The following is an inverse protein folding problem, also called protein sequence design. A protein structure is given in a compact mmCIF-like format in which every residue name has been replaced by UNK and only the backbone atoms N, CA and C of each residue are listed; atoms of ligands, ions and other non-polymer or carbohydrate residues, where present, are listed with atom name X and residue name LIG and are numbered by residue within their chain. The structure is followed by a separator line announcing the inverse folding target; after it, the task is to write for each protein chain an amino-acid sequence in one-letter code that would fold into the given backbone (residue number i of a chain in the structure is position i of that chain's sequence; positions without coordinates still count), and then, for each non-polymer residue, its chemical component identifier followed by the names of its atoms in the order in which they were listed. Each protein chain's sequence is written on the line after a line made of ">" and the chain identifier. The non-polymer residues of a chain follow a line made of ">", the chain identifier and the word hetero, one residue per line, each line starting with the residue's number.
data_IF_984292096721
#
_entry.id   IF_984292096721
#
_cell.length_a   1.000
_cell.length_b   1.000
_cell.length_c   1.000
_cell.angle_alpha   90.00
_cell.angle_beta   90.00
_cell.angle_gamma   90.00
#
_symmetry.space_group_name_H-M   'P 1'
#
loop_
_entity.id
_entity.type
_entity.pdbx_description
1 polymer ?
#
# COMPACT_ATOMS: atom_id res chain seq x y z
N UNK A 1 -1.73 16.33 19.63
CA UNK A 1 -2.16 16.02 18.52
C UNK A 1 -3.56 17.14 18.55
N UNK A 2 -3.34 17.69 17.09
CA UNK A 2 -4.36 18.49 16.62
C UNK A 2 -5.08 17.39 15.71
N UNK A 3 -6.79 18.04 15.40
CA UNK A 3 -7.77 16.74 14.86
C UNK A 3 -7.89 18.07 13.57
N UNK A 4 -8.12 17.60 12.50
CA UNK A 4 -8.64 18.06 11.29
C UNK A 4 -9.42 17.72 10.04
N UNK A 5 -10.86 18.34 10.52
CA UNK A 5 -11.95 17.54 9.47
C UNK A 5 -12.44 17.99 8.65
N UNK A 6 -11.79 19.11 7.85
CA UNK A 6 -12.19 20.21 6.46
C UNK A 6 -10.92 20.38 6.14
N UNK A 7 -10.92 20.29 4.74
CA UNK A 7 -10.06 20.42 3.69
C UNK A 7 -9.62 21.61 3.79
N UNK A 8 -10.51 22.71 3.94
CA UNK A 8 -9.72 24.39 4.67
C UNK A 8 -8.80 24.15 6.12
N UNK A 9 -9.46 23.51 6.82
CA UNK A 9 -8.80 23.59 7.97
C UNK A 9 -7.46 22.70 7.76
N UNK A 10 -7.36 21.66 7.55
CA UNK A 10 -5.91 21.06 7.08
C UNK A 10 -5.11 22.09 6.17
N UNK A 11 -5.55 22.57 5.17
CA UNK A 11 -4.59 23.59 4.50
C UNK A 11 -3.89 24.68 5.41
N UNK A 12 -5.37 25.37 6.07
CA UNK A 12 -4.94 26.67 7.27
C UNK A 12 -3.98 25.96 8.11
N UNK A 13 -4.04 24.74 8.88
CA UNK A 13 -2.70 24.37 9.68
C UNK A 13 -1.66 23.83 8.85
N UNK A 14 -1.74 23.43 7.80
CA UNK A 14 -0.33 23.06 7.09
C UNK A 14 0.67 23.96 6.98
N UNK A 15 -0.45 25.52 6.22
CA UNK A 15 0.31 26.54 6.06
C UNK A 15 0.71 27.31 7.08
N UNK A 16 0.46 27.39 8.01
CA UNK A 16 1.23 27.67 9.75
C UNK A 16 2.12 26.88 10.15
N UNK A 17 2.42 25.58 9.83
CA UNK A 17 3.66 24.87 9.95
C UNK A 17 4.30 25.10 9.19
N UNK A 18 4.17 25.00 7.73
CA UNK A 18 5.30 25.50 6.90
C UNK A 18 5.82 27.11 6.91
N UNK A 19 5.10 28.28 7.39
CA UNK A 19 5.44 29.44 7.29
C UNK A 19 6.69 29.64 8.56
N UNK A 20 6.50 28.43 9.80
CA UNK A 20 7.30 28.12 11.02
C UNK A 20 8.25 27.60 10.62
N UNK A 21 8.48 27.23 8.96
CA UNK A 21 9.70 26.95 8.34
C UNK A 21 10.00 25.29 8.99
N UNK A 22 8.75 24.50 9.57
CA UNK A 22 8.50 23.07 9.65
C UNK A 22 8.64 21.90 8.49
N UNK A 23 8.95 21.03 8.42
CA UNK A 23 9.05 19.73 7.51
C UNK A 23 7.67 19.00 8.11
N UNK A 24 6.97 18.85 6.99
CA UNK A 24 5.87 18.00 7.46
C UNK A 24 5.67 16.53 6.77
N UNK A 25 5.06 15.55 7.68
CA UNK A 25 5.45 14.12 7.14
C UNK A 25 3.77 13.44 6.73
N UNK A 26 3.53 13.06 5.60
CA UNK A 26 2.23 12.52 5.78
C UNK A 26 2.54 10.80 5.60
N UNK A 27 1.31 10.38 6.46
CA UNK A 27 1.19 8.86 6.38
C UNK A 27 -0.45 8.48 5.80
N UNK A 28 -0.75 8.27 4.62
CA UNK A 28 -2.20 8.02 3.91
C UNK A 28 -2.63 6.88 4.03
N UNK A 29 -3.44 7.03 4.96
CA UNK A 29 -4.79 5.67 5.32
C UNK A 29 -6.23 5.75 5.18
N UNK A 30 -6.99 4.25 5.24
CA UNK A 30 -8.42 4.26 5.01
C UNK A 30 -8.84 4.09 6.57
N UNK A 31 -7.80 4.48 7.64
CA UNK A 31 -8.23 3.87 9.17
C UNK A 31 -7.91 2.40 9.47
N UNK A 32 -8.59 1.92 10.52
CA UNK A 32 -8.71 0.46 11.22
C UNK A 32 -7.18 -0.17 11.23
N UNK A 33 -6.36 0.94 12.01
CA UNK A 33 -4.85 0.87 12.06
C UNK A 33 -4.40 -0.24 12.67
N UNK A 34 -2.96 -0.97 12.24
CA UNK A 34 -2.71 -1.82 12.70
C UNK A 34 -1.17 -1.68 12.96
N UNK A 35 -0.30 -2.76 12.79
CA UNK A 35 1.18 -2.36 13.62
C UNK A 35 2.14 -2.12 12.09
N UNK A 36 1.30 -2.68 11.33
CA UNK A 36 1.90 -2.14 9.49
C UNK A 36 1.43 -0.28 9.15
N UNK A 37 1.10 0.13 9.67
CA UNK A 37 0.10 1.57 9.69
C UNK A 37 1.52 2.32 10.70
N UNK A 38 1.56 1.72 12.11
CA UNK A 38 2.49 2.41 13.39
C UNK A 38 3.60 2.04 12.88
N UNK A 39 4.58 1.47 12.17
CA UNK A 39 5.74 1.00 11.31
C UNK A 39 6.03 2.46 10.41
N UNK A 40 4.71 2.17 9.73
CA UNK A 40 5.31 3.83 9.17
C UNK A 40 4.87 5.08 9.19
N UNK A 41 4.59 5.14 10.28
CA UNK A 41 4.71 6.40 11.33
C UNK A 41 5.65 6.53 12.07
N UNK A 42 6.38 5.43 12.19
CA UNK A 42 8.29 5.19 13.16
C UNK A 42 8.86 5.53 12.21
N UNK A 43 8.98 5.24 11.05
CA UNK A 43 9.91 4.90 10.30
C UNK A 43 9.92 6.61 9.29
N UNK A 44 8.68 7.81 9.85
CA UNK A 44 8.76 8.74 9.25
C UNK A 44 8.81 9.94 10.15
N UNK A 45 8.67 9.48 11.26
CA UNK A 45 9.01 10.50 12.55
C UNK A 45 10.22 11.00 12.55
N UNK A 46 11.26 10.26 12.12
CA UNK A 46 12.64 11.02 12.95
C UNK A 46 13.05 12.39 11.73
N UNK A 47 11.71 11.97 10.23
CA UNK A 47 12.40 12.93 9.13
C UNK A 47 11.89 14.22 8.99
N UNK A 48 10.77 14.52 9.80
CA UNK A 48 10.06 15.41 9.60
C UNK A 48 9.57 16.36 11.17
N UNK A 49 9.33 17.26 11.17
CA UNK A 49 9.27 18.44 12.69
C UNK A 49 7.42 18.01 12.87
N UNK A 50 6.84 17.77 11.84
CA UNK A 50 5.07 17.32 11.91
C UNK A 50 4.58 15.58 11.70
N UNK A 51 4.33 15.01 12.29
CA UNK A 51 3.54 14.33 11.15
C UNK A 51 2.49 14.07 11.32
N UNK A 52 2.00 14.11 10.00
CA UNK A 52 0.27 14.02 9.75
C UNK A 52 -0.27 12.36 9.44
N UNK A 53 -1.28 12.22 9.80
CA UNK A 53 -1.90 10.76 9.34
C UNK A 53 -3.62 11.28 8.56
N UNK A 54 -3.79 10.98 7.66
CA UNK A 54 -5.26 10.47 6.97
C UNK A 54 -5.73 9.36 7.27
N UNK A 55 -6.69 9.77 7.81
CA UNK A 55 -7.88 8.47 7.84
C UNK A 55 -9.05 9.24 6.92
N UNK A 56 -9.16 8.58 5.93
CA UNK A 56 -10.19 8.68 4.65
C UNK A 56 -10.48 7.10 4.21
N UNK A 57 -11.27 6.29 3.89
CA UNK A 57 -11.94 5.59 3.21
C UNK A 57 -12.19 5.71 2.06
N UNK A 58 -11.18 5.95 0.61
CA UNK A 58 -12.06 6.87 -0.66
C UNK A 58 -12.88 5.91 -1.36
N UNK A 59 -14.27 6.25 -1.76
CA UNK A 59 -15.20 5.77 -2.73
C UNK A 59 -14.46 5.85 -4.09
N UNK A 60 -13.23 6.22 -4.70
CA UNK A 60 -12.72 6.32 -6.32
C UNK A 60 -12.11 4.76 -6.26
N UNK A 61 -11.13 4.87 -5.36
CA UNK A 61 -10.48 3.29 -5.64
C UNK A 61 -11.03 1.97 -5.43
N UNK A 62 -12.68 2.14 -5.19
CA UNK A 62 -13.58 0.80 -4.86
C UNK A 62 -14.50 0.78 -6.08
N UNK A 63 -14.27 -0.58 -6.50
CA UNK A 63 -15.45 -1.19 -7.76
C UNK A 63 -16.28 -1.45 -7.06
N UNK A 64 -17.76 -1.34 -8.44
CA UNK A 64 -19.04 -2.17 -8.00
C UNK A 64 -18.94 -3.75 -7.23
N UNK A 65 -19.76 -3.52 -6.18
CA UNK A 65 -19.55 -5.00 -5.33
C UNK A 65 -18.21 -5.34 -4.47
N UNK A 66 -17.08 -4.14 -4.42
CA UNK A 66 -16.30 -4.25 -3.85
C UNK A 66 -16.45 -3.74 -2.28
N UNK A 67 -16.05 -3.92 -1.16
CA UNK A 67 -15.87 -3.70 0.30
C UNK A 67 -15.80 -2.35 1.09
N UNK A 68 -16.64 -1.33 0.12
CA UNK A 68 -16.71 -0.08 0.32
C UNK A 68 -17.53 0.22 1.89
N UNK A 69 -19.25 -0.25 1.53
CA UNK A 69 -20.07 -0.31 2.73
C UNK A 69 -19.61 -1.10 3.58
N UNK A 70 -18.49 -2.37 3.80
CA UNK A 70 -18.27 -3.24 4.91
C UNK A 70 -17.35 -2.89 5.74
N UNK A 71 -16.10 -1.87 5.10
CA UNK A 71 -14.89 -1.35 4.83
C UNK A 71 -14.69 -0.99 6.93
N UNK A 72 -13.37 -2.09 7.26
CA UNK A 72 -13.68 -1.46 8.79
C UNK A 72 -13.35 -0.41 9.26
N UNK A 73 -13.71 0.47 10.68
CA UNK A 73 -13.46 1.75 10.81
C UNK A 73 -13.61 1.28 12.51
N UNK A 74 -12.99 2.21 13.04
CA UNK A 74 -12.43 1.93 14.49
C UNK A 74 -11.74 3.62 14.79
N UNK A 75 -12.37 4.56 14.56
CA UNK A 75 -11.65 5.87 14.64
C UNK A 75 -11.64 6.20 16.25
N UNK A 76 -12.01 5.47 17.28
CA UNK A 76 -11.58 6.06 18.40
C UNK A 76 -9.77 4.97 18.73
N UNK A 77 -9.83 3.90 18.33
CA UNK A 77 -8.90 3.43 18.26
C UNK A 77 -7.91 3.62 16.94
N UNK A 78 -8.08 4.45 16.32
CA UNK A 78 -6.95 4.76 15.51
C UNK A 78 -6.61 6.05 15.96
N UNK A 79 -7.08 6.79 16.40
CA UNK A 79 -6.73 8.01 17.54
C UNK A 79 -5.98 7.96 18.50
N UNK A 80 -6.15 6.85 19.51
CA UNK A 80 -5.67 6.50 20.11
C UNK A 80 -3.84 5.60 19.78
N UNK A 81 -4.43 4.90 18.71
CA UNK A 81 -2.87 4.59 17.99
C UNK A 81 -2.08 5.87 17.68
N UNK A 82 -2.62 6.60 16.84
CA UNK A 82 -1.42 7.82 16.30
C UNK A 82 -1.23 8.97 17.10
N UNK A 83 -2.09 9.21 18.60
CA UNK A 83 -1.36 9.46 19.61
C UNK A 83 0.15 8.62 20.11
N UNK A 84 0.06 7.77 20.50
CA UNK A 84 0.96 6.53 20.86
C UNK A 84 2.19 6.82 19.78
N UNK A 85 2.02 7.28 18.60
CA UNK A 85 3.27 7.29 17.70
C UNK A 85 3.28 8.81 17.68
N UNK A 86 3.04 9.63 18.29
CA UNK A 86 3.68 10.94 18.46
C UNK A 86 2.70 11.51 17.43
N UNK A 87 2.45 11.56 16.76
CA UNK A 87 0.75 11.90 15.60
C UNK A 87 0.72 13.67 15.78
N UNK A 88 1.11 14.35 15.30
CA UNK A 88 0.64 16.38 15.08
C UNK A 88 -0.56 16.41 14.86
N UNK A 89 -0.75 16.34 13.51
CA UNK A 89 -2.46 16.35 13.60
C UNK A 89 -2.60 14.84 12.63
N UNK A 90 -4.13 14.68 13.02
CA UNK A 90 -5.06 13.81 12.15
C UNK A 90 -5.74 14.14 11.42
N UNK A 91 -5.88 13.88 10.11
CA UNK A 91 -7.16 14.61 9.07
C UNK A 91 -7.95 13.21 9.17
N UNK A 92 -9.02 13.46 9.12
CA UNK A 92 -10.40 13.33 9.04
C UNK A 92 -11.30 13.56 8.50
N UNK A 93 -11.10 13.77 7.12
CA UNK A 93 -12.28 14.06 6.68
C UNK A 93 -13.61 13.53 5.92
N UNK A 94 -14.86 14.13 6.25
CA UNK A 94 -16.10 13.56 5.67
C UNK A 94 -15.96 13.50 4.34
N UNK A 95 -15.56 14.12 3.39
CA UNK A 95 -15.43 14.31 2.05
C UNK A 95 -13.80 14.92 1.93
N UNK A 96 -12.85 14.52 0.54
CA UNK A 96 -12.21 15.37 0.01
C UNK A 96 -12.88 16.05 -1.01
N UNK A 97 -13.72 14.96 -1.83
CA UNK A 97 -14.08 16.05 -2.65
C UNK A 97 -15.11 17.27 -3.34
N UNK A 98 -14.54 18.05 -3.71
CA UNK A 98 -15.35 19.28 -3.49
C UNK A 98 -16.90 18.86 -4.56
N UNK A 99 -18.06 19.51 -4.63
CA UNK A 99 -19.02 19.45 -5.39
C UNK A 99 -18.63 20.26 -6.84
N UNK A 100 -19.27 19.48 -8.28
CA UNK A 100 -18.16 19.64 -9.15
C UNK A 100 -16.90 18.64 -9.50
N UNK A 101 -16.73 17.96 -8.43
CA UNK A 101 -15.02 17.66 -8.79
C UNK A 101 -15.24 16.27 -10.10
N UNK A 102 -14.66 16.54 -10.75
CA UNK A 102 -13.95 16.14 -12.37
C UNK A 102 -12.76 15.65 -12.83
N UNK A 103 -11.59 15.71 -11.63
CA UNK A 103 -10.66 15.76 -12.30
C UNK A 103 -10.03 14.25 -11.52
N UNK A 104 -9.13 13.96 -12.57
CA UNK A 104 -8.43 12.17 -12.16
C UNK A 104 -6.81 12.18 -12.51
N UNK A 105 -6.15 11.71 -11.91
CA UNK A 105 -4.54 11.42 -12.38
C UNK A 105 -4.71 10.08 -12.52
N UNK A 106 -4.18 9.79 -13.44
CA UNK A 106 -3.87 7.88 -14.25
C UNK A 106 -2.04 8.02 -14.87
N UNK A 107 -1.66 6.72 -14.11
CA UNK A 107 -0.54 6.36 -14.40
C UNK A 107 -0.86 5.33 -15.28
N UNK A 108 0.11 5.35 -16.61
CA UNK A 108 -0.37 4.03 -17.35
C UNK A 108 0.96 3.39 -17.85
N UNK A 109 0.92 2.25 -17.73
CA UNK A 109 2.02 0.96 -18.18
C UNK A 109 2.12 -0.29 -16.81
N UNK A 110 2.59 0.90 -16.19
CA UNK A 110 2.73 0.24 -14.29
C UNK A 110 1.25 -0.57 -14.20
N UNK A 111 0.15 -0.02 -14.49
CA UNK A 111 -1.18 -0.36 -13.66
C UNK A 111 -1.85 -1.33 -15.19
N UNK A 112 -0.59 -2.21 -16.25
CA UNK A 112 -1.94 -2.50 -16.93
C UNK A 112 -1.93 -3.82 -16.86
N UNK A 113 -1.45 -5.04 -15.43
CA UNK A 113 -1.25 -6.07 -15.25
C UNK A 113 -1.27 -5.90 -13.85
N UNK A 114 -1.44 -7.14 -12.98
CA UNK A 114 -1.73 -7.37 -11.53
C UNK A 114 -2.96 -7.04 -10.98
N UNK A 115 -2.37 -6.54 -9.94
CA UNK A 115 -3.95 -5.67 -9.27
C UNK A 115 -4.63 -4.98 -10.46
N UNK A 116 -4.20 -4.41 -11.30
CA UNK A 116 -4.51 -3.24 -12.03
C UNK A 116 -5.22 -3.97 -13.11
N UNK A 117 -5.15 -5.18 -13.73
CA UNK A 117 -6.02 -5.58 -14.37
C UNK A 117 -7.23 -6.20 -13.64
N UNK A 118 -6.69 -6.73 -12.42
CA UNK A 118 -8.19 -7.42 -11.56
C UNK A 118 -9.51 -6.10 -11.23
N UNK A 119 -8.85 -4.44 -11.66
CA UNK A 119 -9.20 -3.69 -10.68
C UNK A 119 -9.51 -2.05 -11.47
N UNK A 120 -9.79 -2.55 -13.02
CA UNK A 120 -9.42 -1.11 -13.60
C UNK A 120 -9.52 0.31 -13.18
N UNK A 121 -10.19 1.06 -12.02
CA UNK A 121 -10.23 1.97 -11.79
C UNK A 121 -10.02 2.05 -10.38
N UNK A 122 -9.05 1.09 -10.01
CA UNK A 122 -8.54 1.45 -8.41
C UNK A 122 -7.74 2.30 -8.27
N UNK A 123 -6.33 1.90 -9.35
CA UNK A 123 -5.33 3.38 -9.26
C UNK A 123 -5.20 4.07 -9.70
N UNK A 124 -6.34 4.59 -10.49
CA UNK A 124 -7.03 5.93 -10.51
C UNK A 124 -7.33 6.73 -9.45
N UNK A 125 -8.33 5.92 -8.73
CA UNK A 125 -8.44 5.96 -7.90
C UNK A 125 -7.96 6.60 -6.19
N UNK A 126 -6.75 5.98 -6.22
CA UNK A 126 -5.25 5.86 -5.39
C UNK A 126 -4.52 7.39 -5.98
N UNK A 127 -4.14 7.31 -7.11
CA UNK A 127 -3.69 8.21 -7.58
C UNK A 127 -4.14 10.04 -7.34
N UNK A 128 -5.91 9.70 -7.56
CA UNK A 128 -6.06 10.94 -7.40
C UNK A 128 -6.32 11.55 -6.45
N UNK A 129 -6.81 10.70 -5.20
CA UNK A 129 -7.51 10.79 -3.95
C UNK A 129 -5.36 11.25 -3.27
N UNK A 130 -4.52 10.23 -3.28
CA UNK A 130 -3.15 10.39 -2.59
C UNK A 130 -2.17 11.75 -3.44
N UNK A 131 -2.76 12.29 -4.88
CA UNK A 131 -2.37 13.90 -5.40
C UNK A 131 -3.29 14.94 -4.50
N UNK A 132 -4.37 14.66 -4.29
CA UNK A 132 -5.66 15.51 -3.67
C UNK A 132 -4.65 15.89 -1.96
N UNK A 133 -4.40 14.56 -1.44
CA UNK A 133 -4.23 15.00 -0.29
C UNK A 133 -2.31 14.91 0.19
N UNK A 134 -1.92 15.02 -0.85
CA UNK A 134 -0.12 16.03 -1.06
C UNK A 134 -0.63 17.67 -0.85
N UNK A 135 -1.46 17.98 -1.66
CA UNK A 135 -2.06 19.02 -2.13
C UNK A 135 -2.28 19.80 -1.03
N UNK A 136 -3.43 19.47 -0.08
CA UNK A 136 -4.08 19.48 0.62
C UNK A 136 -3.26 19.52 2.50
N UNK A 137 -2.39 18.67 2.35
CA UNK A 137 -1.22 18.65 3.76
C UNK A 137 -0.35 19.31 3.03
N UNK A 138 0.23 19.30 1.77
CA UNK A 138 1.42 19.99 1.43
C UNK A 138 2.96 19.55 2.42
N UNK A 139 2.89 18.52 2.15
CA UNK A 139 3.92 17.22 2.62
C UNK A 139 4.89 17.55 2.10
N UNK A 140 6.25 17.35 3.01
CA UNK A 140 7.68 17.15 1.73
C UNK A 140 8.35 15.35 1.87
N UNK A 141 7.72 14.46 2.83
CA UNK A 141 7.85 13.52 2.94
C UNK A 141 6.36 12.32 2.68
N UNK A 142 6.60 11.40 2.09
CA UNK A 142 5.21 10.66 2.51
C UNK A 142 5.37 9.13 2.48
N UNK A 143 5.15 8.06 3.53
CA UNK A 143 5.41 7.04 3.59
C UNK A 143 4.21 5.76 3.01
N UNK A 144 4.48 5.07 2.36
CA UNK A 144 3.63 3.57 2.05
C UNK A 144 4.06 2.55 2.11
N UNK A 145 3.31 1.54 2.41
CA UNK A 145 4.11 -0.18 2.61
C UNK A 145 4.11 -0.56 1.58
N UNK A 146 5.03 -1.32 1.26
CA UNK A 146 5.33 -2.26 0.48
C UNK A 146 4.44 -3.27 0.37
N UNK A 147 3.96 -3.77 0.98
CA UNK A 147 2.39 -4.57 1.40
C UNK A 147 1.80 -4.34 -0.06
N UNK A 148 1.67 -2.98 -0.27
CA UNK A 148 1.20 -2.84 -1.72
C UNK A 148 1.96 -2.28 -3.07
N UNK A 149 2.73 -3.25 -3.18
CA UNK A 149 3.89 -2.96 -4.03
C UNK A 149 3.57 -1.87 -5.07
N UNK A 150 2.75 -2.54 -5.94
CA UNK A 150 2.52 -1.82 -7.17
C UNK A 150 1.62 -0.66 -6.99
N UNK A 151 1.11 -0.56 -5.60
CA UNK A 151 0.70 1.09 -5.51
C UNK A 151 1.91 1.91 -5.08
N UNK A 152 2.88 1.40 -4.33
CA UNK A 152 4.51 1.89 -4.05
C UNK A 152 4.87 2.68 -5.21
N UNK A 153 4.75 1.64 -6.80
CA UNK A 153 5.76 2.12 -7.69
C UNK A 153 4.57 3.02 -8.54
N UNK A 154 3.56 2.62 -8.40
CA UNK A 154 2.25 3.92 -9.18
C UNK A 154 2.75 5.12 -8.59
N UNK A 155 2.44 5.48 -7.56
CA UNK A 155 2.55 6.62 -6.53
C UNK A 155 4.14 7.05 -6.85
N UNK A 156 5.06 6.48 -6.91
CA UNK A 156 6.43 6.36 -7.02
C UNK A 156 6.59 7.47 -8.32
N UNK A 157 6.35 6.94 -9.57
CA UNK A 157 5.74 7.13 -10.84
C UNK A 157 5.30 8.79 -11.10
N UNK A 158 3.81 8.09 -10.32
CA UNK A 158 2.96 9.46 -10.53
C UNK A 158 3.65 10.85 -9.65
N UNK A 159 4.60 10.85 -8.92
CA UNK A 159 5.15 11.94 -8.13
C UNK A 159 6.16 12.68 -8.92
N UNK A 160 7.07 11.07 -9.82
CA UNK A 160 8.19 11.95 -10.41
C UNK A 160 7.76 12.59 -11.70
N UNK A 161 6.46 12.05 -12.53
CA UNK A 161 5.66 12.46 -13.90
C UNK A 161 5.46 13.78 -13.45
N UNK A 162 4.99 14.32 -12.24
CA UNK A 162 4.20 15.36 -11.76
C UNK A 162 4.83 16.15 -11.36
N UNK A 163 5.99 16.43 -11.51
CA UNK A 163 7.51 17.09 -10.30
C UNK A 163 6.91 17.21 -9.06
N UNK A 164 5.86 16.51 -8.46
CA UNK A 164 5.53 16.53 -7.01
C UNK A 164 6.94 16.97 -6.03
N UNK A 165 6.34 18.07 -5.51
CA UNK A 165 8.26 17.77 -4.05
C UNK A 165 7.87 17.67 -2.84
N UNK A 166 7.48 16.32 -3.07
CA UNK A 166 7.03 14.98 -2.21
C UNK A 166 8.25 13.92 -2.52
N UNK A 167 8.83 13.73 -1.49
CA UNK A 167 9.66 12.52 -1.33
C UNK A 167 8.79 11.01 -0.49
N UNK A 168 8.60 10.02 -1.85
CA UNK A 168 7.94 8.70 -1.09
C UNK A 168 9.42 8.02 -0.03
N UNK A 169 8.90 7.64 0.68
CA UNK A 169 9.55 6.88 1.93
C UNK A 169 9.20 5.55 1.85
N UNK A 170 9.59 4.43 1.33
CA UNK A 170 9.08 2.74 1.50
C UNK A 170 8.84 2.85 2.81
N UNK A 171 7.96 2.52 3.32
CA UNK A 171 8.15 1.61 4.59
C UNK A 171 7.93 -0.10 4.35
N UNK A 172 8.48 -0.92 5.00
CA UNK A 172 9.11 -2.62 4.65
C UNK A 172 7.41 -3.20 5.34
N UNK A 173 7.38 -4.30 4.71
CA UNK A 173 6.12 -5.35 4.55
C UNK A 173 6.28 -5.56 6.03
N UNK A 174 5.37 -5.62 7.18
CA UNK A 174 5.21 -6.15 7.89
C UNK A 174 3.98 -6.99 8.20
N UNK A 175 4.76 -8.54 8.95
CA UNK A 175 3.61 -9.83 8.80
C UNK A 175 3.38 -9.72 10.57
N UNK A 176 2.58 -10.36 10.91
CA UNK A 176 2.08 -10.81 11.72
C UNK A 176 3.16 -12.55 12.65
N UNK A 177 2.89 -13.00 13.28
CA UNK A 177 4.33 -13.82 14.25
C UNK A 177 4.07 -15.22 13.48
N UNK A 178 2.71 -15.80 12.59
CA UNK A 178 2.59 -16.67 11.68
C UNK A 178 2.90 -16.51 10.30
N UNK A 179 3.49 -15.44 9.98
CA UNK A 179 3.70 -15.12 8.65
C UNK A 179 3.01 -14.10 7.66
N UNK A 180 1.87 -14.21 8.06
CA UNK A 180 0.78 -14.09 7.28
C UNK A 180 0.53 -11.90 7.30
N UNK A 181 1.12 -11.13 6.02
CA UNK A 181 1.02 -9.82 5.71
C UNK A 181 -0.10 -9.77 6.67
N UNK A 182 0.26 -8.39 7.63
CA UNK A 182 -0.90 -7.54 8.02
C UNK A 182 -1.94 -6.98 7.30
N UNK A 183 -2.85 -6.58 7.08
CA UNK A 183 -3.96 -6.12 6.51
C UNK A 183 -5.40 -6.01 7.31
N UNK A 184 -5.78 -4.67 7.96
CA UNK A 184 -6.89 -5.05 7.90
C UNK A 184 -8.47 -5.49 7.12
N UNK A 185 -8.09 -6.33 6.16
CA UNK A 185 -8.94 -7.34 5.64
C UNK A 185 -8.58 -8.86 6.54
N UNK A 186 -7.43 -9.12 7.17
CA UNK A 186 -7.81 -10.18 7.75
C UNK A 186 -7.96 -10.65 8.95
N UNK A 187 -9.48 -9.74 9.19
CA UNK A 187 -10.27 -9.55 9.67
C UNK A 187 -11.10 -10.77 9.39
N UNK A 188 -11.59 -10.60 8.35
CA UNK A 188 -12.55 -11.35 7.92
C UNK A 188 -12.45 -12.81 7.81
N UNK A 189 -11.12 -13.52 7.56
CA UNK A 189 -10.71 -14.55 7.70
C UNK A 189 -11.44 -15.35 9.25
N UNK A 190 -11.68 -16.75 8.23
CA UNK A 190 -12.10 -17.95 9.57
C UNK A 190 -10.44 -18.04 10.43
N UNK A 191 -10.83 -18.90 11.19
CA UNK A 191 -9.11 -19.63 11.36
C UNK A 191 -8.68 -21.02 10.27
N UNK A 192 -9.92 -21.52 9.67
CA UNK A 192 -9.38 -22.36 8.52
C UNK A 192 -9.22 -21.63 7.71
N UNK A 193 -9.70 -20.41 7.31
CA UNK A 193 -9.15 -19.90 5.84
C UNK A 193 -8.04 -19.11 6.32
N UNK A 194 -8.01 -18.39 7.33
CA UNK A 194 -6.21 -18.12 7.83
C UNK A 194 -5.02 -19.03 7.53
N UNK A 195 -5.14 -20.29 7.73
CA UNK A 195 -4.62 -21.57 8.01
C UNK A 195 -3.71 -21.78 6.29
N UNK A 196 -5.14 -21.51 5.20
CA UNK A 196 -5.13 -21.56 4.20
C UNK A 196 -4.10 -20.45 3.23
N UNK A 197 -4.49 -19.23 3.85
CA UNK A 197 -3.89 -17.94 3.37
C UNK A 197 -2.29 -17.65 3.65
N UNK A 198 -1.99 -18.75 4.66
CA UNK A 198 -0.88 -18.96 4.95
C UNK A 198 0.61 -20.02 3.79
N UNK A 199 -0.59 -20.18 2.88
CA UNK A 199 0.29 -20.88 1.52
C UNK A 199 0.89 -19.80 0.89
N UNK A 200 0.16 -18.66 1.02
CA UNK A 200 0.62 -17.43 -0.11
C UNK A 200 2.12 -16.76 0.37
N UNK A 201 2.21 -17.07 1.38
CA UNK A 201 3.58 -16.61 2.45
C UNK A 201 4.61 -17.96 1.98
N UNK A 202 4.15 -18.95 1.90
CA UNK A 202 5.13 -20.08 1.88
C UNK A 202 5.44 -20.14 0.58
N UNK A 203 4.65 -20.33 -0.83
CA UNK A 203 4.71 -19.90 -1.98
C UNK A 203 5.86 -18.90 -2.00
N UNK A 204 5.61 -17.72 -1.85
CA UNK A 204 6.81 -16.50 -2.17
C UNK A 204 8.08 -17.25 -1.47
N UNK A 205 7.96 -17.56 -0.14
CA UNK A 205 9.24 -17.39 0.54
C UNK A 205 10.33 -18.38 0.01
N UNK A 206 9.56 -19.66 -0.72
CA UNK A 206 9.75 -21.11 -1.24
C UNK A 206 10.54 -20.28 -2.69
N UNK A 207 9.92 -19.67 -3.05
CA UNK A 207 10.60 -18.83 -4.62
C UNK A 207 11.95 -17.74 -3.74
N UNK A 208 11.64 -17.02 -3.36
CA UNK A 208 12.73 -15.87 -2.78
C UNK A 208 14.16 -16.48 -2.14
N UNK A 209 13.46 -18.37 -1.32
CA UNK A 209 15.04 -18.88 -0.67
C UNK A 209 15.54 -20.09 -2.23
N UNK A 210 14.67 -20.41 -2.93
CA UNK A 210 15.22 -20.72 -4.21
C UNK A 210 15.79 -20.03 -5.45
N UNK A 211 15.76 -18.66 -5.40
CA UNK A 211 16.25 -17.94 -6.27
C UNK A 211 17.34 -17.24 -5.84
N UNK A 212 18.72 -17.78 -6.89
CA UNK A 212 19.83 -17.06 -6.78
C UNK A 212 20.01 -15.86 -7.83
N UNK A 213 21.01 -15.18 -7.44
CA UNK A 213 21.18 -14.05 -8.27
C UNK A 213 21.60 -14.99 -9.59
N UNK A 214 21.02 -14.16 -11.08
CA UNK A 214 21.44 -14.72 -12.36
C UNK A 214 20.35 -16.37 -12.65
N UNK A 215 19.52 -16.30 -12.03
CA UNK A 215 18.38 -17.38 -12.09
C UNK A 215 17.94 -17.39 -13.35
N UNK A 216 18.08 -18.45 -14.50
CA UNK A 216 17.62 -18.32 -15.46
C UNK A 216 15.94 -19.31 -15.69
N UNK A 217 15.74 -20.07 -14.92
CA UNK A 217 14.34 -20.31 -14.96
C UNK A 217 13.74 -19.56 -14.08
N UNK A 218 12.99 -19.00 -14.05
CA UNK A 218 11.64 -18.16 -13.83
C UNK A 218 10.42 -19.47 -13.62
N UNK A 219 10.16 -19.82 -14.83
CA UNK A 219 9.17 -20.69 -14.83
C UNK A 219 9.04 -21.98 -13.45
N UNK A 220 10.39 -22.60 -13.28
CA UNK A 220 10.38 -23.56 -12.33
C UNK A 220 10.40 -22.59 -11.05
N UNK A 221 10.76 -21.82 -10.66
CA UNK A 221 10.65 -20.89 -9.40
C UNK A 221 8.70 -20.45 -9.26
N UNK A 222 8.24 -20.43 -10.21
CA UNK A 222 6.71 -20.03 -10.40
C UNK A 222 6.08 -21.41 -10.04
N UNK A 223 6.44 -22.46 -10.71
CA UNK A 223 5.85 -24.03 -10.46
C UNK A 223 6.20 -24.00 -9.17
N UNK A 224 7.33 -23.81 -8.37
CA UNK A 224 7.89 -24.13 -6.81
C UNK A 224 6.88 -23.49 -6.08
N UNK A 225 7.40 -22.03 -6.36
CA UNK A 225 5.58 -21.63 -5.50
C UNK A 225 3.86 -21.84 -5.82
N UNK A 226 3.71 -22.23 -7.03
CA UNK A 226 2.43 -23.17 -6.89
C UNK A 226 2.27 -24.01 -6.15
N UNK A 227 3.54 -24.81 -5.93
CA UNK A 227 3.40 -26.56 -5.18
C UNK A 227 3.23 -26.14 -3.86
N UNK A 228 3.73 -25.21 -3.47
CA UNK A 228 3.55 -24.72 -2.09
C UNK A 228 1.76 -24.12 -1.41
N UNK A 229 0.83 -23.93 -2.35
CA UNK A 229 -0.50 -23.94 -2.30
C UNK A 229 -1.04 -24.36 -2.31
N UNK A 230 -2.00 -24.22 -0.66
CA UNK A 230 -2.87 -24.76 -0.27
C UNK A 230 -3.96 -24.24 -0.13
N UNK A 231 -4.50 -23.76 -1.05
CA UNK A 231 -5.95 -23.32 -1.65
C UNK A 231 -7.23 -24.02 -1.62
N UNK A 232 -8.16 -24.16 -1.03
CA UNK A 232 -9.39 -24.81 -1.27
C UNK A 232 -9.93 -24.69 -2.27
N UNK A 233 -10.89 -25.35 -3.11
CA UNK A 233 -11.48 -26.01 -4.53
C UNK A 233 -12.28 -24.16 -4.67
N UNK A 234 -12.68 -23.58 -3.72
CA UNK A 234 -13.73 -22.33 -3.68
C UNK A 234 -12.60 -21.24 -3.29
N UNK A 235 -11.51 -21.34 -3.22
CA UNK A 235 -10.26 -20.27 -3.02
C UNK A 235 -9.66 -19.66 -4.27
N UNK A 236 -9.45 -18.55 -4.82
CA UNK A 236 -9.04 -18.38 -6.32
C UNK A 236 -7.50 -17.36 -6.53
N UNK A 237 -6.71 -18.13 -7.22
CA UNK A 237 -5.51 -17.40 -7.13
C UNK A 237 -5.57 -16.58 -8.60
N UNK A 238 -6.05 -15.69 -8.43
CA UNK A 238 -5.51 -14.33 -9.25
C UNK A 238 -4.49 -14.41 -10.06
N UNK A 239 -3.07 -14.15 -9.16
CA UNK A 239 -1.72 -14.57 -9.76
C UNK A 239 -0.27 -14.80 -9.08
N UNK A 240 0.35 -15.27 -9.79
CA UNK A 240 1.13 -15.82 -9.34
C UNK A 240 2.78 -15.46 -9.70
N UNK A 241 3.35 -14.07 -10.04
CA UNK A 241 4.36 -13.42 -10.79
C UNK A 241 5.65 -12.90 -10.32
N UNK A 242 6.47 -13.26 -11.11
CA UNK A 242 7.91 -12.38 -10.74
C UNK A 242 8.77 -11.74 -12.14
N UNK A 243 8.20 -10.12 -11.40
CA UNK A 243 8.33 -9.32 -11.77
C UNK A 243 9.75 -8.52 -11.70
N UNK A 244 9.87 -7.42 -12.82
CA UNK A 244 11.17 -6.63 -12.66
C UNK A 244 10.75 -5.36 -11.63
N UNK A 245 11.39 -4.75 -10.52
CA UNK A 245 11.24 -4.20 -8.95
C UNK A 245 10.38 -2.75 -9.31
N UNK A 246 10.87 -2.63 -10.91
CA UNK A 246 10.89 -0.79 -10.70
C UNK A 246 9.88 -0.71 -12.02
N UNK A 247 9.82 -1.41 -12.95
CA UNK A 247 9.11 -1.59 -14.06
C UNK A 247 7.14 -2.46 -14.44
N UNK A 248 7.45 -3.54 -13.18
CA UNK A 248 6.64 -4.55 -13.03
C UNK A 248 6.31 -5.36 -14.23
N UNK A 249 6.95 -5.13 -15.26
CA UNK A 249 6.93 -6.26 -16.31
C UNK A 249 7.80 -7.56 -15.92
N UNK A 250 6.83 -8.47 -16.18
CA UNK A 250 7.02 -9.51 -16.40
C UNK A 250 8.60 -10.42 -16.80
N UNK A 251 9.93 -10.95 -15.73
CA UNK A 251 10.80 -10.98 -16.01
C UNK A 251 11.34 -12.72 -16.73
N UNK A 252 12.12 -13.02 -17.36
CA UNK A 252 12.07 -14.49 -17.72
C UNK A 252 13.51 -14.88 -17.06
N UNK A 253 13.98 -14.00 -16.48
CA UNK A 253 15.50 -14.12 -15.65
C UNK A 253 15.67 -13.20 -14.68
N UNK A 254 15.92 -13.77 -13.35
CA UNK A 254 16.64 -12.67 -12.49
C UNK A 254 18.26 -12.30 -12.39
N UNK A 255 18.35 -10.88 -13.52
CA UNK A 255 19.15 -10.14 -13.78
C UNK A 255 19.20 -9.03 -13.14
N UNK A 256 18.15 -8.65 -12.41
CA UNK A 256 18.47 -7.06 -11.37
C UNK A 256 17.35 -7.03 -9.74
N UNK A 257 17.09 -6.36 -9.53
CA UNK A 257 16.00 -6.16 -8.48
C UNK A 257 14.60 -6.77 -9.39
N UNK A 258 14.18 -8.15 -8.67
CA UNK A 258 13.10 -8.35 -9.02
C UNK A 258 11.87 -8.48 -7.77
N UNK A 259 10.70 -8.87 -7.94
CA UNK A 259 9.50 -8.81 -6.82
C UNK A 259 8.71 -9.94 -7.63
N UNK A 260 8.73 -11.14 -6.32
CA UNK A 260 7.78 -12.15 -6.87
C UNK A 260 6.46 -11.53 -6.07
N UNK A 261 5.45 -11.79 -6.63
CA UNK A 261 3.72 -10.77 -6.11
C UNK A 261 2.76 -12.19 -6.03
N UNK A 262 2.10 -12.05 -5.38
CA UNK A 262 0.76 -12.52 -5.34
C UNK A 262 -0.73 -12.42 -4.94
N UNK A 263 -1.85 -12.59 -5.33
CA UNK A 263 -3.09 -12.29 -5.39
C UNK A 263 -3.38 -13.52 -5.46
N UNK A 264 -4.24 -13.61 -4.18
CA UNK A 264 -5.88 -14.85 -4.13
C UNK A 264 -6.76 -14.34 -3.50
N UNK A 265 -8.22 -14.96 -3.60
CA UNK A 265 -9.14 -14.55 -2.90
C UNK A 265 -9.02 -15.88 -1.91
N UNK A 266 -9.28 -16.11 -0.30
CA UNK A 266 -9.74 -17.01 0.35
C UNK A 266 -10.73 -16.64 0.90
N UNK A 267 -12.17 -17.87 1.02
CA UNK A 267 -13.42 -17.95 1.06
C UNK A 267 -13.39 -16.43 0.38
N UNK A 268 -13.79 -15.46 1.01
CA UNK A 268 -14.10 -14.17 0.30
C UNK A 268 -13.26 -12.64 0.66
N UNK A 269 -11.93 -12.85 0.90
CA UNK A 269 -11.41 -11.87 1.50
C UNK A 269 -9.92 -12.01 0.58
N UNK A 270 -9.65 -11.31 -0.66
CA UNK A 270 -9.12 -10.68 -1.21
C UNK A 270 -7.90 -10.50 -0.59
N UNK A 271 -6.70 -11.20 -0.96
CA UNK A 271 -5.44 -11.21 0.07
C UNK A 271 -4.49 -10.84 -1.14
N UNK A 272 -3.10 -10.07 -0.53
CA UNK A 272 -2.12 -9.44 -2.14
C UNK A 272 -0.85 -9.70 -0.90
N UNK A 273 0.42 -9.99 -1.04
CA UNK A 273 1.74 -10.36 -0.47
C UNK A 273 2.83 -10.39 -1.94
N UNK A 274 4.07 -9.98 -1.43
CA UNK A 274 4.84 -10.11 -2.12
C UNK A 274 6.61 -10.53 -1.52
N UNK A 275 7.46 -10.65 -2.01
CA UNK A 275 8.82 -10.65 -1.86
C UNK A 275 10.04 -9.93 -2.78
N UNK A 276 10.89 -9.65 -2.29
CA UNK A 276 12.16 -9.32 -3.30
C UNK A 276 12.55 -10.79 -3.28
N UNK A 277 13.42 -10.41 -4.45
CA UNK A 277 13.79 -11.58 -5.20
C UNK A 277 15.64 -11.26 -6.16
N UNK A 278 16.40 -11.58 -6.16
CA UNK A 278 17.55 -10.99 -6.98
C UNK A 278 18.34 -10.23 -5.88
N UNK A 279 18.92 -9.22 -6.37
CA UNK A 279 19.82 -8.05 -5.59
C UNK A 279 18.63 -6.83 -4.78
N UNK A 280 19.64 -6.32 -3.69
CA UNK A 280 18.56 -5.40 -3.19
C UNK A 280 17.87 -4.11 -4.21
N UNK A 281 16.63 -3.57 -4.06
CA UNK A 281 16.31 -2.53 -5.08
C UNK A 281 16.99 -0.94 -4.01
N UNK A 282 17.58 -0.19 -4.35
CA UNK A 282 18.13 0.75 -3.70
C UNK A 282 16.98 1.72 -4.36
N UNK A 283 16.64 2.84 -2.77
CA UNK A 283 15.35 3.70 -3.24
C UNK A 283 16.40 4.93 -3.30
N UNK A 284 16.83 5.43 -4.67
CA UNK A 284 16.68 6.38 -5.22
C UNK A 284 15.41 7.49 -5.41
#
# INVERSE_FOLDING_TARGET
>A
MDCSTTNEAMVAWSQSRRRDGRTIGLVPTMGFLHRGHMSLMALLRPLVDDLVVSIYVNPLQFGPGEDLDCYPRDTEGDLAKCQQQGVDCVFVPQDIYPDGFCTSVAVGGLTSGLCGADRPTHFEGVTTVVARLFGLVGCQFATFGEKDYQQLMVLRQMVSDLALPVRIVPGALIRDDDGLALSSRNKYLSIAERKRALSLHRALFAMGNAAKAETEDVTALLELGRGNLTLDPGDDLHYLELVDAVNLQRVEQVRGPCRALIAAVVGRTRLIDNVAVGPELTWT
#
